data_IF_980578946689
#
_entry.id   IF_980578946689
#
_cell.length_a   1.000
_cell.length_b   1.000
_cell.length_c   1.000
_cell.angle_alpha   90.00
_cell.angle_beta   90.00
_cell.angle_gamma   90.00
#
_symmetry.space_group_name_H-M   'P 1'
#
loop_
_entity.id
_entity.type
_entity.pdbx_description
1 polymer ?
#
# COMPACT_ATOMS: atom_id res chain seq x y z
N UNK A 1 -84.46 -43.10 -26.81
CA UNK A 1 -83.48 -42.72 -25.58
C UNK A 1 -81.60 -42.77 -26.74
N UNK A 2 -81.29 -41.35 -26.73
CA UNK A 2 -80.26 -40.89 -27.33
C UNK A 2 -79.22 -40.74 -25.67
N UNK A 3 -78.58 -41.66 -25.76
CA UNK A 3 -77.82 -41.46 -24.36
C UNK A 3 -76.30 -40.63 -25.41
N UNK A 4 -76.02 -39.69 -24.02
CA UNK A 4 -75.42 -38.63 -24.37
C UNK A 4 -74.13 -38.77 -23.51
N UNK A 5 -73.05 -39.57 -24.21
CA UNK A 5 -71.27 -39.09 -23.66
C UNK A 5 -70.88 -38.25 -23.68
N UNK A 6 -70.93 -37.57 -21.99
CA UNK A 6 -69.79 -36.34 -22.36
C UNK A 6 -68.09 -36.65 -22.29
N UNK A 7 -67.38 -36.11 -23.10
CA UNK A 7 -65.72 -36.23 -22.79
C UNK A 7 -65.23 -35.85 -21.83
N UNK A 8 -64.29 -35.93 -21.10
CA UNK A 8 -63.86 -35.24 -19.94
C UNK A 8 -62.36 -34.74 -20.43
N UNK A 9 -62.84 -33.61 -20.83
CA UNK A 9 -61.01 -33.13 -21.30
C UNK A 9 -60.15 -32.48 -19.94
N UNK A 10 -59.06 -34.04 -20.33
CA UNK A 10 -58.17 -33.28 -19.01
C UNK A 10 -57.36 -32.20 -19.21
N UNK A 11 -57.17 -31.11 -18.56
CA UNK A 11 -55.49 -30.47 -19.29
C UNK A 11 -54.71 -30.66 -18.02
N UNK A 12 -53.28 -31.00 -18.76
CA UNK A 12 -52.42 -31.40 -18.29
C UNK A 12 -51.71 -29.98 -18.35
N UNK A 13 -51.15 -29.22 -17.11
CA UNK A 13 -50.31 -27.99 -16.85
C UNK A 13 -49.02 -28.47 -17.26
N UNK A 14 -48.37 -27.92 -18.38
CA UNK A 14 -47.07 -28.15 -18.42
C UNK A 14 -45.76 -27.45 -17.74
N UNK A 15 -45.21 -27.69 -16.96
CA UNK A 15 -44.51 -27.05 -15.40
C UNK A 15 -43.65 -26.97 -16.35
N UNK A 16 -43.22 -25.44 -16.43
CA UNK A 16 -41.74 -25.46 -17.13
C UNK A 16 -40.76 -25.51 -15.76
N UNK A 17 -39.77 -26.51 -16.19
CA UNK A 17 -38.40 -26.96 -15.34
C UNK A 17 -37.39 -25.61 -15.61
N UNK A 18 -37.64 -23.99 -15.10
CA UNK A 18 -36.76 -23.72 -14.29
C UNK A 18 -35.15 -24.13 -13.82
N UNK A 19 -34.17 -24.80 -14.63
CA UNK A 19 -32.88 -25.11 -14.16
C UNK A 19 -32.04 -23.91 -13.96
N UNK A 20 -32.14 -23.21 -12.85
CA UNK A 20 -31.01 -22.38 -12.50
C UNK A 20 -30.12 -23.27 -11.66
N UNK A 21 -28.98 -23.66 -12.28
CA UNK A 21 -27.80 -24.13 -11.56
C UNK A 21 -26.78 -22.54 -11.00
N UNK A 22 -27.90 -23.19 -9.23
CA UNK A 22 -27.27 -21.94 -8.30
C UNK A 22 -26.02 -23.01 -7.66
N UNK A 23 -24.92 -22.25 -8.54
CA UNK A 23 -23.76 -22.66 -7.95
C UNK A 23 -23.16 -21.74 -6.60
N UNK A 24 -23.48 -22.10 -5.39
CA UNK A 24 -23.29 -22.07 -4.18
C UNK A 24 -21.91 -21.36 -4.43
N UNK A 25 -21.88 -19.79 -4.52
CA UNK A 25 -20.53 -19.19 -4.39
C UNK A 25 -20.04 -19.38 -2.63
N UNK A 26 -18.91 -20.20 -2.41
CA UNK A 26 -18.26 -20.55 -1.14
C UNK A 26 -18.73 -19.12 -0.53
N UNK A 27 -18.25 -18.61 1.17
CA UNK A 27 -17.98 -17.54 1.60
C UNK A 27 -16.27 -17.11 1.17
N UNK A 28 -16.44 -16.16 0.50
CA UNK A 28 -15.96 -15.40 0.86
C UNK A 28 -14.87 -15.08 2.33
N UNK A 29 -14.12 -15.73 2.28
CA UNK A 29 -13.18 -15.44 3.88
C UNK A 29 -12.82 -14.10 3.44
N UNK A 30 -13.10 -13.12 4.21
CA UNK A 30 -12.44 -11.78 4.89
C UNK A 30 -10.98 -11.87 4.69
N UNK A 31 -10.57 -11.82 3.12
CA UNK A 31 -9.36 -11.09 2.91
C UNK A 31 -8.48 -10.33 3.66
N UNK A 32 -7.29 -10.38 4.00
CA UNK A 32 -6.76 -9.84 5.05
C UNK A 32 -6.19 -8.83 4.62
N UNK A 33 -6.51 -7.58 4.69
CA UNK A 33 -6.35 -5.90 4.15
C UNK A 33 -4.38 -6.11 3.93
N UNK A 34 -3.76 -6.35 2.47
CA UNK A 34 -2.20 -6.73 2.13
C UNK A 34 -1.99 -5.00 2.48
N UNK A 35 -0.27 -5.05 2.86
CA UNK A 35 0.10 -3.82 3.54
C UNK A 35 0.71 -3.41 2.66
N UNK A 36 0.33 -1.72 3.01
CA UNK A 36 0.77 -0.72 1.96
C UNK A 36 1.83 -0.64 1.04
N UNK A 37 2.51 -1.32 1.86
CA UNK A 37 3.99 -1.56 1.23
C UNK A 37 4.78 -2.89 1.91
N UNK A 38 5.73 -3.66 1.18
CA UNK A 38 6.25 -4.98 2.22
C UNK A 38 6.96 -4.53 3.34
N UNK A 39 7.41 -3.36 3.57
CA UNK A 39 8.37 -2.97 4.77
C UNK A 39 7.38 -1.78 6.06
N UNK A 40 6.14 -1.39 5.56
CA UNK A 40 5.47 -0.27 6.01
C UNK A 40 4.16 -0.42 5.61
N UNK A 41 3.32 -0.89 7.22
CA UNK A 41 2.01 -1.21 6.67
C UNK A 41 0.44 -0.52 6.37
N UNK A 42 0.79 0.52 6.78
CA UNK A 42 -0.46 1.93 6.96
C UNK A 42 -0.17 2.35 5.87
N UNK A 43 -0.92 3.89 5.60
CA UNK A 43 -0.65 4.83 4.87
C UNK A 43 0.52 5.92 5.38
N UNK A 44 1.16 6.56 4.89
CA UNK A 44 1.95 7.74 5.40
C UNK A 44 1.80 9.54 4.59
N UNK A 45 0.51 9.24 4.03
CA UNK A 45 0.26 10.92 4.24
C UNK A 45 -1.23 11.00 4.02
N UNK A 46 -2.18 12.41 4.73
CA UNK A 46 -3.18 12.58 4.47
C UNK A 46 -4.12 12.19 3.79
N UNK A 47 -3.59 12.31 2.37
CA UNK A 47 -4.46 12.21 1.40
C UNK A 47 -4.21 10.77 0.52
N UNK A 48 -3.18 9.64 0.87
CA UNK A 48 -2.94 8.53 0.35
C UNK A 48 -4.30 7.38 0.26
N UNK A 49 -4.44 7.23 -0.67
CA UNK A 49 -5.57 5.92 -0.75
C UNK A 49 -4.96 4.64 -0.05
N UNK A 50 -5.53 3.67 0.47
CA UNK A 50 -4.73 2.39 1.00
C UNK A 50 -4.69 1.53 -0.09
N UNK A 51 -3.73 0.28 -0.07
CA UNK A 51 -3.45 -0.21 -0.94
C UNK A 51 -4.88 -1.24 -1.48
N UNK A 52 -5.90 -0.95 -3.05
CA UNK A 52 -6.81 -1.69 -2.81
C UNK A 52 -6.22 -3.90 -2.94
N UNK A 53 -7.69 -3.78 -2.48
CA UNK A 53 -7.85 -6.06 -2.79
C UNK A 53 -8.13 -6.40 -4.04
N UNK A 54 -7.55 -7.28 -4.14
CA UNK A 54 -8.17 -8.15 -5.50
C UNK A 54 -9.36 -8.28 -6.23
N UNK A 55 -10.36 -7.31 -5.31
CA UNK A 55 -11.75 -7.18 -5.42
C UNK A 55 -12.31 -6.44 -5.05
N UNK A 56 -11.35 -4.78 -5.57
CA UNK A 56 -12.06 -3.43 -4.67
C UNK A 56 -12.55 -3.04 -6.07
N UNK A 57 -12.47 -3.60 -6.96
CA UNK A 57 -13.20 -3.40 -8.74
C UNK A 57 -13.10 -3.92 -9.75
N UNK A 58 -13.98 -3.70 -10.87
CA UNK A 58 -13.99 -4.42 -11.68
C UNK A 58 -12.64 -4.71 -12.65
N UNK A 59 -11.58 -3.49 -12.24
CA UNK A 59 -10.09 -3.57 -12.94
C UNK A 59 -9.23 -4.65 -12.13
N UNK A 60 -9.61 -5.02 -10.70
CA UNK A 60 -8.88 -6.26 -10.29
C UNK A 60 -9.20 -7.34 -9.97
N UNK A 61 -10.68 -7.72 -10.68
CA UNK A 61 -10.62 -8.84 -11.04
C UNK A 61 -9.87 -9.84 -11.85
N UNK A 62 -10.06 -11.30 -11.49
CA UNK A 62 -8.82 -12.00 -12.12
C UNK A 62 -7.49 -11.44 -12.31
N UNK A 63 -7.03 -10.25 -11.86
CA UNK A 63 -6.25 -10.09 -11.29
C UNK A 63 -4.89 -10.67 -10.26
N UNK A 64 -3.90 -11.27 -10.69
CA UNK A 64 -2.81 -11.64 -9.52
C UNK A 64 -2.10 -10.50 -8.74
N UNK A 65 -2.44 -10.05 -7.76
CA UNK A 65 -2.69 -9.18 -6.68
C UNK A 65 -0.91 -9.47 -6.90
N UNK A 66 -0.07 -10.55 -6.54
CA UNK A 66 1.35 -11.04 -5.96
C UNK A 66 1.88 -10.39 -6.83
N UNK A 67 1.85 -10.20 -7.78
CA UNK A 67 2.51 -9.45 -9.53
C UNK A 67 2.64 -8.33 -9.03
N UNK A 68 1.54 -7.49 -8.86
CA UNK A 68 1.55 -6.04 -9.35
C UNK A 68 2.37 -5.35 -8.45
N UNK A 69 3.11 -4.43 -9.16
CA UNK A 69 3.82 -3.46 -8.87
C UNK A 69 3.78 -3.44 -6.57
N UNK A 70 4.85 -3.56 -6.08
CA UNK A 70 4.76 -2.90 -4.69
C UNK A 70 6.45 -2.87 -4.10
N UNK A 71 6.46 -1.89 -4.58
CA UNK A 71 7.51 -1.20 -3.92
C UNK A 71 7.57 -0.98 -2.43
N UNK A 72 8.81 -1.36 -1.86
CA UNK A 72 9.30 -0.95 -0.26
C UNK A 72 9.29 0.67 -0.49
N UNK A 73 8.77 1.33 1.06
CA UNK A 73 8.22 2.53 1.33
C UNK A 73 9.41 3.32 1.56
N UNK A 74 9.94 3.77 0.86
CA UNK A 74 11.04 5.23 0.67
C UNK A 74 11.10 5.41 2.12
N UNK A 75 9.82 6.25 2.79
CA UNK A 75 10.25 6.45 4.44
C UNK A 75 10.42 5.67 5.21
N UNK A 76 10.20 4.46 5.45
CA UNK A 76 11.34 3.84 6.01
C UNK A 76 12.34 3.06 5.69
N UNK A 77 12.91 2.92 4.41
CA UNK A 77 14.19 2.85 4.39
C UNK A 77 14.96 3.71 5.05
N UNK A 78 15.04 5.23 4.62
CA UNK A 78 15.33 6.63 5.19
C UNK A 78 15.25 6.75 6.53
N UNK A 79 14.41 6.27 7.30
CA UNK A 79 14.15 5.99 8.70
C UNK A 79 15.45 4.68 9.29
N UNK A 80 15.47 3.87 8.69
CA UNK A 80 16.70 2.85 9.22
C UNK A 80 18.09 3.24 8.81
N UNK A 81 18.41 4.37 7.80
CA UNK A 81 19.74 4.82 7.37
C UNK A 81 19.97 5.68 8.64
N UNK A 82 21.26 5.42 9.26
CA UNK A 82 22.12 5.75 10.37
C UNK A 82 22.45 7.36 10.65
N UNK A 83 22.55 8.05 11.44
CA UNK A 83 22.63 9.60 11.63
C UNK A 83 24.29 9.83 11.34
N UNK A 84 24.43 10.29 10.26
CA UNK A 84 25.96 10.76 10.04
C UNK A 84 26.24 12.00 11.32
N UNK A 85 27.38 11.89 12.12
CA UNK A 85 27.34 12.33 12.90
C UNK A 85 28.90 13.07 12.43
N UNK A 86 28.57 14.77 12.10
CA UNK A 86 29.86 15.52 11.84
C UNK A 86 30.34 16.32 12.93
N UNK A 87 31.65 16.86 12.74
CA UNK A 87 32.29 17.29 13.73
C UNK A 87 32.84 18.79 13.24
N UNK A 88 31.60 19.53 13.46
CA UNK A 88 31.36 21.02 13.06
C UNK A 88 30.08 21.26 13.76
N UNK A 89 29.31 22.33 13.21
CA UNK A 89 27.88 23.16 13.11
C UNK A 89 27.31 22.83 11.93
N UNK A 90 27.93 22.66 11.22
CA UNK A 90 27.35 22.97 9.21
C UNK A 90 27.75 21.29 9.12
N UNK A 91 26.54 20.37 8.60
CA UNK A 91 26.78 19.25 7.56
C UNK A 91 26.70 19.84 5.96
N UNK A 92 27.40 19.14 4.92
CA UNK A 92 27.18 19.35 3.58
C UNK A 92 26.50 18.47 2.96
N UNK A 93 25.74 18.48 2.27
CA UNK A 93 25.09 17.10 1.58
C UNK A 93 25.03 17.13 0.16
N UNK A 94 24.84 17.06 -0.90
CA UNK A 94 25.04 16.75 -1.85
C UNK A 94 24.47 15.25 -2.75
N UNK A 95 23.95 14.24 -1.94
CA UNK A 95 23.47 13.24 -2.68
C UNK A 95 24.68 11.71 -2.53
N UNK A 96 25.74 12.42 -2.79
CA UNK A 96 27.13 11.43 -2.39
C UNK A 96 27.45 11.34 -4.22
N UNK A 97 26.95 11.03 -5.15
CA UNK A 97 26.83 11.02 -5.87
C UNK A 97 27.77 12.27 -6.94
N UNK A 98 27.91 13.32 -6.39
CA UNK A 98 28.54 14.42 -7.27
C UNK A 98 26.91 14.91 -8.16
N UNK A 99 27.48 15.31 -9.23
CA UNK A 99 26.76 15.94 -10.06
C UNK A 99 24.77 15.00 -10.60
N UNK A 100 24.99 13.78 -10.14
CA UNK A 100 23.74 13.10 -10.04
C UNK A 100 22.99 12.76 -8.72
N UNK A 101 23.23 13.52 -7.52
CA UNK A 101 22.51 13.67 -6.59
C UNK A 101 21.68 15.15 -6.43
N UNK A 102 21.57 15.82 -5.32
CA UNK A 102 21.12 17.07 -5.31
C UNK A 102 21.51 17.85 -5.74
N UNK A 103 21.26 18.70 -5.53
CA UNK A 103 21.95 20.47 -5.38
C UNK A 103 22.73 20.53 -3.88
N UNK A 104 24.08 20.79 -3.79
CA UNK A 104 24.82 20.89 -2.87
C UNK A 104 24.19 22.00 -1.93
N UNK A 105 23.98 21.44 -0.76
CA UNK A 105 23.22 22.21 0.72
C UNK A 105 24.35 22.20 1.94
N UNK A 106 24.43 22.99 2.86
CA UNK A 106 24.23 22.86 3.91
C UNK A 106 23.29 23.20 4.51
N UNK A 107 23.58 22.22 5.86
CA UNK A 107 22.47 22.26 7.24
C UNK A 107 23.66 22.62 8.34
N UNK A 108 22.11 23.37 9.18
CA UNK A 108 22.71 23.98 10.40
C UNK A 108 22.55 22.71 11.57
N UNK A 109 23.81 22.62 12.59
CA UNK A 109 23.76 21.33 13.46
C UNK A 109 23.53 22.20 14.72
N UNK A 110 23.29 23.29 14.88
CA UNK A 110 23.61 23.88 16.17
C UNK A 110 22.52 23.90 17.13
N UNK A 111 21.36 23.72 16.58
CA UNK A 111 20.04 22.35 17.11
C UNK A 111 20.60 20.79 17.61
N UNK A 112 20.59 20.98 18.64
CA UNK A 112 20.71 19.36 19.53
C UNK A 112 20.04 18.09 18.53
N UNK A 113 19.82 17.20 18.11
CA UNK A 113 19.26 16.14 17.45
C UNK A 113 19.51 16.32 16.10
N UNK A 114 19.35 15.06 15.26
CA UNK A 114 19.65 14.64 13.94
C UNK A 114 18.64 15.70 13.38
N UNK A 115 19.59 16.38 12.69
CA UNK A 115 18.49 17.46 11.08
C UNK A 115 19.06 16.75 10.16
N UNK A 116 17.76 16.43 9.26
CA UNK A 116 17.24 15.27 7.78
C UNK A 116 18.10 16.82 6.95
N UNK A 117 18.59 16.23 5.64
CA UNK A 117 18.63 16.72 4.83
C UNK A 117 16.90 16.99 3.87
N UNK A 118 16.71 18.62 3.15
CA UNK A 118 15.40 18.32 2.37
C UNK A 118 15.41 17.76 1.27
N UNK A 119 16.58 16.86 0.81
CA UNK A 119 16.22 15.99 -0.52
C UNK A 119 16.35 14.58 -0.18
N UNK A 120 17.47 14.21 -0.08
CA UNK A 120 17.32 13.01 0.14
C UNK A 120 17.20 11.85 1.96
N UNK A 121 16.55 12.73 2.79
CA UNK A 121 16.06 12.95 4.32
C UNK A 121 17.26 12.41 5.28
N UNK A 122 18.87 12.05 4.66
CA UNK A 122 19.74 11.53 5.33
C UNK A 122 20.09 12.50 6.72
N UNK A 123 19.92 12.06 7.73
CA UNK A 123 20.00 12.79 9.09
C UNK A 123 21.23 13.07 9.28
N UNK A 124 21.94 14.14 9.90
CA UNK A 124 23.25 14.79 10.54
C UNK A 124 23.35 15.17 11.35
N UNK A 125 23.78 14.86 12.71
CA UNK A 125 24.11 15.56 14.17
C UNK A 125 25.43 16.01 14.17
N UNK A 126 25.79 17.09 14.88
CA UNK A 126 26.88 17.38 15.72
C UNK A 126 27.54 16.40 16.43
N UNK A 127 29.24 16.15 16.22
CA UNK A 127 29.71 14.94 17.44
C UNK A 127 29.38 16.17 19.29
N UNK A 128 29.18 15.31 20.04
CA UNK A 128 29.36 15.69 21.38
C UNK A 128 30.33 16.72 21.34
N UNK A 129 30.80 17.87 21.64
CA UNK A 129 31.78 18.50 21.95
C UNK A 129 32.47 18.20 23.46
N UNK A 130 33.61 17.23 23.51
CA UNK A 130 34.60 17.03 24.71
C UNK A 130 35.07 18.91 25.21
N UNK A 131 34.24 19.59 26.17
CA UNK A 131 34.90 20.32 26.99
C UNK A 131 36.06 20.74 26.80
N UNK A 132 36.74 21.49 26.29
CA UNK A 132 38.51 21.82 27.04
C UNK A 132 37.99 22.16 28.26
N UNK A 133 39.05 21.22 29.07
CA UNK A 133 38.76 21.24 30.48
C UNK A 133 40.18 22.38 30.23
N UNK A 134 39.62 23.57 31.20
CA UNK A 134 40.14 24.62 31.53
C UNK A 134 40.04 25.00 33.12
#
# INVERSE_FOLDING_TARGET
MLSRHAVVRLARPLARLSSGSSVAIPPVEPKQVAPQAPNYPTTWSTSQAPRPAGQSGPRFEQTIMELQPNPPSAMQMVAEEPIRVVHGRKAVCDGGVGPLGHPKIFINLDKPGPQPCGYCGIRYEQAPHHAHEH
#
